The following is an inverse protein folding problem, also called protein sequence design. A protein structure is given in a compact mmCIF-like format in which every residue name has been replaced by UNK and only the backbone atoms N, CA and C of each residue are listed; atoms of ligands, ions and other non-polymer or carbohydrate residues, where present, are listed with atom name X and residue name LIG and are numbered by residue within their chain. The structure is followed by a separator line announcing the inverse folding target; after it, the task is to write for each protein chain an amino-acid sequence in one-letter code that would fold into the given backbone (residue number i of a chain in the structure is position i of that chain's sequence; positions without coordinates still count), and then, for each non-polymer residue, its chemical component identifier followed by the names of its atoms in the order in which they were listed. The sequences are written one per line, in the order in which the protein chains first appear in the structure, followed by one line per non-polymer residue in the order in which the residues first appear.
data_IF_346343318174
#
_entry.id   IF_346343318174
#
_cell.length_a   1.000
_cell.length_b   1.000
_cell.length_c   1.000
_cell.angle_alpha   90.00
_cell.angle_beta   90.00
_cell.angle_gamma   90.00
#
_symmetry.space_group_name_H-M   'P 1'
#
loop_
_entity.id
_entity.type
_entity.pdbx_description
1 polymer ?
#
# COMPACT_ATOMS: atom_id res chain seq x y z
N UNK A 1 -28.07 23.67 -38.00
CA UNK A 1 -26.19 23.73 -38.74
C UNK A 1 -25.57 24.36 -37.52
N UNK A 2 -25.08 24.51 -36.00
CA UNK A 2 -24.25 24.94 -35.26
C UNK A 2 -23.41 23.84 -34.35
N UNK A 3 -22.43 23.38 -34.80
CA UNK A 3 -20.98 23.51 -34.36
C UNK A 3 -20.54 22.86 -32.99
N UNK A 4 -19.94 22.16 -33.21
CA UNK A 4 -19.46 21.17 -32.51
C UNK A 4 -18.86 22.56 -30.86
N UNK A 5 -18.74 22.03 -29.27
CA UNK A 5 -17.96 22.30 -28.90
C UNK A 5 -17.33 20.99 -27.46
N UNK A 6 -16.50 20.30 -27.34
CA UNK A 6 -15.40 19.62 -26.45
C UNK A 6 -15.41 20.11 -25.13
N UNK A 7 -16.14 19.78 -24.14
CA UNK A 7 -15.61 20.07 -22.61
C UNK A 7 -14.89 18.58 -21.91
N UNK A 8 -13.53 18.59 -22.17
CA UNK A 8 -12.79 18.74 -21.00
C UNK A 8 -12.53 19.26 -20.17
N UNK A 9 -13.39 18.87 -18.52
CA UNK A 9 -13.31 19.29 -17.55
C UNK A 9 -12.64 18.16 -16.70
N UNK A 10 -11.24 18.16 -16.40
CA UNK A 10 -10.87 18.76 -15.39
C UNK A 10 -10.95 17.86 -14.35
N UNK A 11 -9.67 17.40 -14.46
CA UNK A 11 -8.98 16.50 -12.61
C UNK A 11 -7.66 16.25 -12.77
N UNK A 12 -6.91 17.45 -12.65
CA UNK A 12 -5.66 17.89 -11.72
C UNK A 12 -5.72 17.30 -10.35
N UNK A 13 -5.61 16.29 -10.17
CA UNK A 13 -5.26 15.97 -8.40
C UNK A 13 -4.11 16.14 -8.50
N UNK A 14 -3.80 17.05 -6.87
CA UNK A 14 -2.89 17.55 -6.59
C UNK A 14 -1.81 16.13 -6.21
N UNK A 15 -0.89 15.87 -6.11
CA UNK A 15 0.46 15.98 -5.47
C UNK A 15 0.50 16.49 -4.34
N UNK A 16 -0.09 16.15 -3.07
CA UNK A 16 0.55 16.87 -2.18
C UNK A 16 1.89 16.16 -1.10
N UNK A 17 3.02 16.73 -1.16
CA UNK A 17 3.83 16.33 -0.96
C UNK A 17 3.93 16.56 0.75
N UNK A 18 4.07 15.69 1.49
CA UNK A 18 3.99 15.69 3.07
C UNK A 18 5.18 16.18 3.35
N UNK A 19 5.32 17.27 3.54
CA UNK A 19 6.67 17.64 4.06
C UNK A 19 6.89 17.29 5.48
N UNK A 20 7.92 16.61 5.62
CA UNK A 20 8.43 16.05 7.55
C UNK A 20 8.86 17.17 8.23
N UNK A 21 8.54 17.39 9.61
CA UNK A 21 8.93 18.43 10.10
C UNK A 21 10.09 17.86 11.51
N UNK A 22 11.18 17.60 10.50
CA UNK A 22 12.73 17.54 11.45
C UNK A 22 12.20 18.17 12.73
N UNK A 23 12.32 17.64 13.70
CA UNK A 23 12.76 18.48 15.15
C UNK A 23 13.93 18.42 15.33
N UNK A 24 14.88 19.70 15.41
CA UNK A 24 15.72 19.89 15.46
C UNK A 24 15.69 20.65 17.17
N UNK A 25 16.25 19.09 17.99
CA UNK A 25 16.48 19.44 19.29
C UNK A 25 18.03 20.16 19.69
N UNK A 26 17.57 21.49 20.12
CA UNK A 26 19.02 22.30 20.81
C UNK A 26 18.58 22.39 22.35
N UNK A 27 19.65 21.34 23.11
CA UNK A 27 19.85 21.84 24.16
C UNK A 27 21.83 22.38 24.47
N UNK A 28 21.77 23.52 25.06
CA UNK A 28 23.09 23.80 25.32
C UNK A 28 23.11 23.62 26.84
N UNK A 29 24.34 23.34 27.01
CA UNK A 29 25.26 23.63 28.47
C UNK A 29 24.62 23.14 30.23
N UNK A 30 25.36 21.73 30.61
CA UNK A 30 26.26 22.42 31.50
C UNK A 30 27.33 21.27 32.27
N UNK A 31 28.55 21.85 31.99
CA UNK A 31 29.49 21.18 32.89
C UNK A 31 28.99 20.93 34.74
N UNK A 32 30.01 19.37 34.53
CA UNK A 32 30.47 18.98 36.00
C UNK A 32 31.02 17.98 36.30
N UNK A 33 32.24 17.10 36.90
CA UNK A 33 32.09 15.78 36.78
C UNK A 33 33.34 15.00 36.34
N UNK A 34 34.11 15.49 36.80
CA UNK A 34 35.11 13.86 36.45
C UNK A 34 35.24 13.33 37.67
N UNK A 35 34.85 11.64 37.34
CA UNK A 35 34.65 11.03 38.45
C UNK A 35 35.25 9.52 37.83
N UNK A 36 36.52 9.41 38.30
CA UNK A 36 37.48 7.75 37.88
C UNK A 36 36.48 6.84 38.82
N UNK A 37 36.13 6.04 37.79
CA UNK A 37 36.28 4.31 37.87
C UNK A 37 35.59 3.96 39.09
N UNK A 38 34.82 2.96 38.23
CA UNK A 38 34.70 1.47 38.98
C UNK A 38 33.69 0.21 37.79
N UNK A 39 34.04 -0.58 38.02
CA UNK A 39 33.69 -1.80 37.30
C UNK A 39 32.16 -1.80 37.66
N UNK A 40 31.59 -2.59 36.30
CA UNK A 40 30.37 -3.37 36.24
C UNK A 40 30.26 -4.19 35.21
N UNK A 41 30.23 -5.38 35.42
CA UNK A 41 30.00 -6.27 34.92
C UNK A 41 28.41 -6.12 34.61
N UNK A 42 28.12 -6.15 32.65
CA UNK A 42 26.84 -6.49 32.24
C UNK A 42 26.70 -7.76 31.31
N UNK A 43 26.45 -8.31 31.71
CA UNK A 43 26.04 -9.46 31.37
C UNK A 43 25.23 -9.19 29.65
N UNK A 44 25.99 -10.06 28.89
CA UNK A 44 25.64 -10.34 27.68
C UNK A 44 24.61 -11.20 27.63
N UNK A 45 23.08 -10.48 27.45
CA UNK A 45 21.80 -11.35 27.05
C UNK A 45 21.87 -10.85 25.60
N UNK A 46 21.58 -11.66 24.83
CA UNK A 46 21.07 -11.41 23.30
C UNK A 46 19.72 -10.53 23.61
N UNK A 47 20.04 -9.42 22.62
CA UNK A 47 19.02 -8.69 22.15
C UNK A 47 18.12 -9.37 20.96
N UNK A 48 16.96 -10.17 21.69
CA UNK A 48 16.27 -10.70 20.60
C UNK A 48 15.44 -9.78 20.06
N UNK A 49 15.51 -9.41 18.62
CA UNK A 49 15.38 -8.47 17.91
C UNK A 49 14.01 -8.78 17.64
N UNK A 50 12.79 -8.64 18.55
CA UNK A 50 11.10 -8.64 18.65
C UNK A 50 10.80 -8.20 17.41
N UNK A 51 10.97 -9.08 16.42
CA UNK A 51 10.08 -8.72 15.16
C UNK A 51 8.64 -8.25 15.48
N UNK A 52 8.73 -7.04 15.50
CA UNK A 52 6.93 -6.75 15.89
C UNK A 52 5.99 -7.16 14.69
N UNK A 53 5.31 -8.94 15.11
CA UNK A 53 4.06 -8.73 14.23
C UNK A 53 2.72 -7.93 14.23
N UNK A 54 2.97 -7.11 12.90
CA UNK A 54 2.00 -6.51 13.03
C UNK A 54 0.89 -7.36 12.46
N UNK A 55 -0.11 -6.98 13.37
CA UNK A 55 -1.56 -7.88 13.25
C UNK A 55 -2.90 -7.05 12.63
N UNK A 56 -1.79 -6.50 11.26
CA UNK A 56 -3.22 -6.07 10.57
C UNK A 56 -4.24 -6.47 10.23
N UNK A 57 -5.07 -6.27 10.25
CA UNK A 57 -6.44 -7.11 10.17
C UNK A 57 -6.67 -7.21 8.97
N UNK A 58 -7.06 -8.23 8.64
CA UNK A 58 -7.99 -9.02 6.84
C UNK A 58 -9.05 -8.51 7.08
N UNK A 59 -9.46 -7.40 5.53
CA UNK A 59 -10.98 -7.12 5.43
C UNK A 59 -11.07 -7.63 4.39
N UNK A 60 -12.32 -7.46 4.25
CA UNK A 60 -13.24 -7.86 2.64
C UNK A 60 -13.99 -7.62 1.91
N UNK A 61 -14.31 -6.99 0.61
CA UNK A 61 -15.22 -6.01 0.11
C UNK A 61 -14.97 -6.59 -1.84
N UNK A 62 -16.04 -5.95 -2.54
CA UNK A 62 -16.21 -6.51 -3.37
C UNK A 62 -15.27 -5.42 -4.02
N UNK A 63 -14.84 -5.27 -5.31
CA UNK A 63 -13.64 -4.72 -5.94
C UNK A 63 -14.87 -4.13 -6.95
N UNK A 64 -14.79 -2.67 -7.26
CA UNK A 64 -16.07 -1.61 -8.08
C UNK A 64 -14.90 -1.28 -9.40
N UNK A 65 -13.50 -1.76 -9.73
CA UNK A 65 -12.63 -1.02 -10.53
C UNK A 65 -11.44 -1.77 -10.59
N UNK A 66 -10.94 -1.70 -11.85
CA UNK A 66 -9.03 -2.80 -11.74
C UNK A 66 -8.82 -1.72 -12.76
N UNK A 67 -7.49 -2.15 -11.84
CA UNK A 67 -6.17 -1.00 -13.02
C UNK A 67 -5.00 -2.92 -12.89
N UNK A 68 -4.84 -2.95 -14.78
CA UNK A 68 -3.67 -4.13 -14.07
C UNK A 68 -2.24 -3.40 -14.91
N UNK A 69 -0.97 -3.40 -14.12
CA UNK A 69 -0.06 -2.53 -14.61
C UNK A 69 0.57 -3.66 -15.96
N UNK A 70 0.81 -2.94 -16.66
CA UNK A 70 1.21 -3.70 -18.50
C UNK A 70 2.87 -3.79 -18.06
N UNK A 71 3.43 -2.51 -17.63
CA UNK A 71 4.65 -2.74 -16.89
C UNK A 71 5.07 -1.72 -15.57
N UNK A 72 5.88 -2.81 -15.16
CA UNK A 72 6.04 -2.35 -13.37
C UNK A 72 6.29 -0.98 -12.96
N UNK A 73 5.64 -0.33 -11.93
CA UNK A 73 5.84 0.71 -11.69
C UNK A 73 6.44 0.88 -10.26
N UNK A 74 7.14 1.32 -9.87
CA UNK A 74 8.45 1.97 -10.61
C UNK A 74 8.81 0.63 -11.16
N UNK A 75 9.95 0.54 -12.00
CA UNK A 75 10.34 -0.06 -12.77
C UNK A 75 10.84 -1.45 -12.29
N UNK A 76 11.63 -0.93 -11.10
CA UNK A 76 12.62 -2.36 -10.27
C UNK A 76 11.46 -3.10 -9.66
N UNK A 77 10.39 -2.72 -9.74
CA UNK A 77 8.94 -3.82 -8.85
C UNK A 77 8.86 -4.99 -9.94
N UNK A 78 7.83 -5.70 -9.61
CA UNK A 78 6.76 -6.54 -10.16
C UNK A 78 5.65 -5.76 -10.56
N UNK A 79 4.98 -6.19 -11.82
CA UNK A 79 3.77 -5.51 -12.37
C UNK A 79 2.65 -6.26 -11.23
N UNK A 80 1.74 -5.04 -10.82
CA UNK A 80 0.70 -5.35 -10.03
C UNK A 80 -0.56 -4.89 -10.45
N UNK A 81 -1.77 -5.67 -9.90
CA UNK A 81 -3.50 -6.39 -10.27
C UNK A 81 -3.88 -5.15 -8.99
N UNK A 82 -4.34 -3.86 -9.53
CA UNK A 82 -4.70 -2.94 -8.82
C UNK A 82 -6.48 -3.42 -8.65
N UNK A 83 -7.14 -3.01 -7.67
CA UNK A 83 -8.67 -2.95 -7.76
C UNK A 83 -9.27 -2.79 -6.19
N UNK A 84 -9.86 -1.27 -6.44
CA UNK A 84 -10.78 -0.64 -6.10
C UNK A 84 -11.84 -1.13 -4.92
N UNK A 85 -11.42 -1.92 -3.56
CA UNK A 85 -11.85 -2.31 -2.52
C UNK A 85 -12.24 -1.84 -1.63
N UNK A 86 -13.22 -1.47 -0.67
CA UNK A 86 -13.51 -0.71 0.37
C UNK A 86 -13.06 0.71 0.29
N UNK A 87 -13.80 1.55 -0.75
CA UNK A 87 -13.22 2.76 -0.65
C UNK A 87 -11.94 3.18 -1.09
N UNK A 88 -10.86 2.24 -1.32
CA UNK A 88 -9.12 2.34 -1.43
C UNK A 88 -8.79 1.42 -2.59
N UNK A 89 -7.51 2.03 -3.44
CA UNK A 89 -6.63 1.08 -4.26
C UNK A 89 -5.77 -0.29 -3.18
N UNK A 90 -6.57 -1.04 -4.03
CA UNK A 90 -5.61 -2.60 -3.08
C UNK A 90 -4.88 -3.17 -4.35
N UNK A 91 -3.54 -3.94 -4.18
CA UNK A 91 -2.65 -4.25 -4.91
C UNK A 91 -2.62 -5.47 -4.72
N UNK A 92 -2.36 -6.24 -5.76
CA UNK A 92 -2.05 -7.85 -5.94
C UNK A 92 -0.78 -8.29 -6.85
N UNK A 93 0.59 -7.56 -5.81
CA UNK A 93 2.14 -8.50 -6.45
C UNK A 93 2.26 -9.65 -7.15
N UNK A 94 2.50 -9.47 -8.67
CA UNK A 94 2.83 -10.68 -9.12
C UNK A 94 1.75 -11.60 -9.89
N UNK A 95 0.73 -11.04 -10.25
CA UNK A 95 -0.66 -11.97 -10.41
C UNK A 95 0.52 -12.57 -11.53
N UNK A 96 -0.37 -14.19 -11.43
CA UNK A 96 -0.39 -15.08 -12.88
C UNK A 96 -1.38 -14.70 -13.91
N UNK A 97 -1.01 -15.31 -14.69
CA UNK A 97 -1.50 -14.71 -16.08
C UNK A 97 -3.38 -14.90 -16.12
N UNK A 98 -3.72 -15.97 -15.24
CA UNK A 98 -4.85 -16.96 -15.16
C UNK A 98 -5.58 -15.89 -14.05
N UNK A 99 -5.19 -15.07 -13.35
CA UNK A 99 -5.81 -14.37 -12.36
C UNK A 99 -6.26 -12.94 -12.85
N UNK A 100 -4.77 -12.15 -14.37
CA UNK A 100 -5.17 -11.42 -14.65
C UNK A 100 -6.62 -11.81 -15.82
N UNK A 101 -6.78 -12.50 -16.78
CA UNK A 101 -7.88 -12.98 -17.79
C UNK A 101 -9.37 -13.22 -16.59
N UNK A 102 -9.40 -13.59 -15.43
CA UNK A 102 -9.86 -14.28 -14.86
C UNK A 102 -10.61 -12.85 -14.05
N UNK A 103 -10.07 -12.15 -13.96
CA UNK A 103 -10.92 -10.76 -13.34
C UNK A 103 -10.99 -9.58 -14.35
N UNK A 104 -10.48 -9.73 -15.10
CA UNK A 104 -10.12 -9.03 -16.81
C UNK A 104 -12.11 -9.06 -17.26
N UNK A 105 -11.72 -10.95 -17.37
CA UNK A 105 -13.26 -11.50 -17.80
C UNK A 105 -14.75 -10.71 -17.06
N UNK A 106 -14.41 -11.08 -15.71
CA UNK A 106 -15.44 -10.34 -14.45
C UNK A 106 -15.74 -9.28 -14.69
N UNK A 107 -14.84 -8.35 -14.90
CA UNK A 107 -15.05 -6.85 -15.33
C UNK A 107 -15.69 -6.71 -16.48
N UNK A 108 -15.32 -7.33 -17.63
CA UNK A 108 -15.97 -7.44 -19.14
C UNK A 108 -18.04 -8.14 -19.00
N UNK A 109 -17.95 -8.55 -18.10
CA UNK A 109 -19.34 -9.29 -17.39
C UNK A 109 -19.78 -8.85 -16.39
N UNK A 110 -19.90 -7.69 -16.04
CA UNK A 110 -20.21 -6.86 -14.44
C UNK A 110 -21.74 -7.64 -14.32
N UNK A 111 -22.85 -7.89 -14.91
CA UNK A 111 -23.93 -8.80 -14.33
C UNK A 111 -23.74 -10.17 -14.33
N UNK A 112 -22.93 -10.33 -14.22
CA UNK A 112 -22.61 -12.18 -14.38
C UNK A 112 -21.62 -12.40 -12.71
N UNK A 113 -20.63 -11.81 -13.26
CA UNK A 113 -19.74 -12.23 -12.04
C UNK A 113 -19.33 -10.71 -11.18
N UNK A 114 -18.68 -11.08 -10.31
CA UNK A 114 -18.15 -9.88 -9.34
C UNK A 114 -16.77 -10.22 -8.35
N UNK A 115 -15.85 -9.30 -8.20
CA UNK A 115 -14.78 -9.67 -7.87
C UNK A 115 -14.73 -9.56 -6.34
N UNK A 116 -14.78 -10.26 -5.73
CA UNK A 116 -14.64 -10.37 -3.85
C UNK A 116 -12.99 -10.57 -3.54
N UNK A 117 -12.40 -9.64 -2.55
CA UNK A 117 -11.24 -9.27 -2.50
C UNK A 117 -10.95 -9.76 -1.29
N UNK A 118 -9.96 -9.93 -0.37
CA UNK A 118 -9.29 -9.84 0.94
C UNK A 118 -8.22 -9.33 1.09
N UNK A 119 -7.76 -8.48 1.87
CA UNK A 119 -6.76 -7.50 1.69
C UNK A 119 -6.11 -6.97 3.52
N UNK A 120 -5.06 -6.64 3.59
CA UNK A 120 -4.65 -6.26 4.98
C UNK A 120 -3.99 -5.11 4.68
N UNK A 121 -4.55 -3.83 5.05
CA UNK A 121 -3.81 -2.65 4.79
C UNK A 121 -3.78 -2.44 3.08
N UNK A 122 -3.40 -1.89 2.09
CA UNK A 122 -3.61 -1.62 0.74
C UNK A 122 -3.04 -3.12 -0.13
N UNK A 123 -2.29 -4.16 0.64
CA UNK A 123 -1.94 -5.49 -0.19
C UNK A 123 -3.13 -6.52 -0.03
N UNK A 124 -3.79 -7.46 -1.31
CA UNK A 124 -4.25 -8.00 -1.25
C UNK A 124 -3.82 -9.30 -0.86
N UNK A 125 -4.33 -10.02 -0.14
CA UNK A 125 -3.83 -11.31 0.60
C UNK A 125 -4.86 -12.75 -0.04
N UNK A 126 -6.16 -11.85 -0.67
CA UNK A 126 -6.65 -13.25 -1.54
C UNK A 126 -8.09 -12.56 -2.43
N UNK A 127 -8.80 -13.39 -3.29
CA UNK A 127 -9.04 -12.86 -4.22
C UNK A 127 -9.77 -14.38 -4.88
N UNK A 128 -11.30 -13.80 -5.15
CA UNK A 128 -11.76 -14.77 -6.04
C UNK A 128 -12.83 -14.38 -6.73
N UNK A 129 -12.94 -14.74 -8.08
CA UNK A 129 -13.91 -14.56 -8.98
C UNK A 129 -15.53 -15.53 -8.54
N UNK A 130 -16.59 -14.42 -8.52
CA UNK A 130 -17.57 -15.35 -7.96
C UNK A 130 -18.59 -15.09 -8.89
N UNK A 131 -20.28 -15.55 -8.85
CA UNK A 131 -21.10 -15.37 -9.97
C UNK A 131 -21.64 -14.46 -8.73
N UNK A 132 -22.85 -13.65 -9.36
CA UNK A 132 -23.88 -12.85 -8.57
C UNK A 132 -24.73 -13.49 -7.93
#
# INVERSE_FOLDING_TARGET
MLKNRLIITGLVVCLILAAVPSVLSAASSQHLGVGLSSSSQQTTAPVLSQKSVSTTAVKNAIATEYWLELKAYPSSNTKALWLYAGNDWRYLSKPSSSIETSVQNAFANPDTFQVKVWYSGNKIVGLVVMTK
#
